data_IF_708169536363
#
_entry.id   IF_708169536363
#
_cell.length_a   1.000
_cell.length_b   1.000
_cell.length_c   1.000
_cell.angle_alpha   90.00
_cell.angle_beta   90.00
_cell.angle_gamma   90.00
#
_symmetry.space_group_name_H-M   'P 1'
#
loop_
_entity.id
_entity.type
_entity.pdbx_description
1 polymer ?
#
# COMPACT_ATOMS: atom_id res chain seq x y z
N UNK A 1 42.04 -25.93 -0.48
CA UNK A 1 40.37 -26.10 -0.42
C UNK A 1 40.28 -24.61 0.39
N UNK A 2 39.99 -23.72 -0.69
CA UNK A 2 39.25 -22.37 0.59
C UNK A 2 38.04 -22.74 -0.13
N UNK A 3 37.25 -22.41 1.50
CA UNK A 3 36.20 -22.46 1.78
C UNK A 3 35.16 -21.26 1.46
N UNK A 4 34.19 -21.71 0.49
CA UNK A 4 32.79 -20.96 0.27
C UNK A 4 32.16 -20.45 1.11
N UNK A 5 32.73 -19.00 1.59
CA UNK A 5 31.36 -18.27 2.33
C UNK A 5 30.17 -18.20 1.68
N UNK A 6 29.11 -18.59 2.00
CA UNK A 6 27.66 -18.07 1.58
C UNK A 6 27.42 -16.89 1.70
N UNK A 7 27.83 -15.72 1.25
CA UNK A 7 27.23 -14.44 1.86
C UNK A 7 25.97 -14.21 1.36
N UNK A 8 25.41 -13.88 2.39
CA UNK A 8 23.86 -13.77 2.87
C UNK A 8 23.13 -12.75 1.62
N UNK A 9 21.71 -12.71 0.64
CA UNK A 9 22.19 -11.93 -0.44
C UNK A 9 21.95 -10.78 -0.20
N UNK A 10 22.96 -9.95 -0.44
CA UNK A 10 23.44 -8.43 0.03
C UNK A 10 22.25 -7.75 -0.47
N UNK A 11 21.39 -7.03 0.25
CA UNK A 11 20.20 -5.77 -0.21
C UNK A 11 20.90 -5.13 -1.39
N UNK A 12 20.26 -5.27 -2.72
CA UNK A 12 20.71 -4.65 -3.72
C UNK A 12 20.99 -2.97 -3.12
N UNK A 13 21.94 -2.22 -3.73
CA UNK A 13 22.29 -0.89 -4.02
C UNK A 13 20.74 -0.04 -3.93
N UNK A 14 20.16 -0.29 -5.09
CA UNK A 14 18.92 0.30 -5.62
C UNK A 14 17.29 0.18 -4.84
N UNK A 15 17.50 -1.09 -3.83
CA UNK A 15 16.96 -1.44 -2.79
C UNK A 15 17.49 -0.42 -1.33
N UNK A 16 18.25 -0.27 -1.33
CA UNK A 16 18.92 0.53 -0.26
C UNK A 16 18.01 2.14 -0.36
N UNK A 17 18.23 2.31 -1.47
CA UNK A 17 18.16 3.79 -2.01
C UNK A 17 16.25 4.08 -1.78
N UNK A 18 15.43 2.96 -2.46
CA UNK A 18 14.33 3.02 -2.14
C UNK A 18 14.03 3.20 -1.23
N UNK A 19 14.10 2.11 -0.05
CA UNK A 19 13.60 2.20 1.29
C UNK A 19 14.03 3.64 1.74
N UNK A 20 15.37 4.27 1.94
CA UNK A 20 16.05 5.55 2.08
C UNK A 20 14.75 6.56 1.72
N UNK A 21 14.42 6.65 0.78
CA UNK A 21 13.81 7.43 -0.63
C UNK A 21 11.98 7.41 0.51
N UNK A 22 11.40 6.74 1.08
CA UNK A 22 10.50 6.36 1.72
C UNK A 22 10.60 6.79 3.04
N UNK A 23 11.52 6.67 3.79
CA UNK A 23 12.06 7.37 5.19
C UNK A 23 12.01 8.84 4.96
N UNK A 24 12.96 9.29 4.23
CA UNK A 24 13.09 10.39 3.71
C UNK A 24 11.20 11.25 3.79
N UNK A 25 10.14 10.59 2.69
CA UNK A 25 9.46 10.77 2.80
C UNK A 25 8.36 10.67 3.87
N UNK A 26 8.46 10.29 4.90
CA UNK A 26 7.57 9.74 6.17
C UNK A 26 8.27 10.78 7.10
N UNK A 27 9.74 11.31 7.08
CA UNK A 27 10.54 12.07 8.00
C UNK A 27 10.34 13.39 7.54
N UNK A 28 10.41 13.51 6.22
CA UNK A 28 10.48 15.08 5.90
C UNK A 28 9.76 15.75 4.32
N UNK A 29 8.42 14.91 4.09
CA UNK A 29 7.60 15.13 3.23
C UNK A 29 8.65 15.37 1.97
N UNK A 30 7.87 16.02 1.10
CA UNK A 30 7.93 15.79 -0.32
C UNK A 30 9.40 16.33 -0.75
N UNK A 31 9.81 17.65 0.03
CA UNK A 31 10.96 18.43 -0.13
C UNK A 31 11.60 17.89 0.61
N UNK A 32 11.72 17.28 1.58
CA UNK A 32 13.35 16.60 2.56
C UNK A 32 13.86 15.28 1.60
N UNK A 33 12.72 15.05 -0.28
CA UNK A 33 13.46 13.85 -0.91
C UNK A 33 14.19 14.67 -1.86
N UNK A 34 15.60 14.62 -1.41
CA UNK A 34 16.36 14.47 -2.82
C UNK A 34 17.33 13.78 -2.93
N UNK A 35 18.46 13.60 -3.90
CA UNK A 35 19.28 12.19 -4.31
C UNK A 35 20.82 12.48 -3.39
N UNK A 36 20.86 13.42 -2.60
CA UNK A 36 21.83 14.24 -1.58
C UNK A 36 21.67 13.72 -0.67
N UNK A 37 20.14 14.19 0.16
CA UNK A 37 19.55 13.36 1.28
C UNK A 37 19.62 12.19 1.10
N UNK A 38 19.31 11.49 0.05
CA UNK A 38 18.95 9.92 0.30
C UNK A 38 20.35 9.30 0.45
N UNK A 39 21.65 9.69 0.02
CA UNK A 39 22.72 9.44 -0.12
C UNK A 39 23.63 9.22 1.10
N UNK A 40 23.23 10.71 1.46
CA UNK A 40 24.05 10.98 3.35
C UNK A 40 22.81 10.16 4.09
N UNK A 41 21.77 10.16 3.99
CA UNK A 41 20.53 9.58 5.08
C UNK A 41 20.94 7.82 5.08
N UNK A 42 21.49 7.11 3.88
CA UNK A 42 21.69 5.96 3.58
C UNK A 42 22.91 5.46 3.46
N UNK A 43 24.10 6.05 4.06
CA UNK A 43 25.53 6.23 4.38
C UNK A 43 25.92 6.01 3.03
N UNK A 44 25.86 6.29 1.60
CA UNK A 44 26.18 6.08 0.57
C UNK A 44 27.11 7.03 0.09
N UNK A 45 28.16 7.25 -0.56
CA UNK A 45 28.96 7.59 -1.49
C UNK A 45 28.06 8.84 -2.37
N UNK A 46 28.56 10.06 -2.33
CA UNK A 46 27.75 11.37 -3.17
C UNK A 46 27.61 10.60 -4.48
N UNK A 47 26.84 11.00 -4.81
CA UNK A 47 26.19 10.52 -6.45
C UNK A 47 25.79 9.25 -6.70
N UNK A 48 25.88 8.36 -5.24
CA UNK A 48 25.51 7.02 -5.81
C UNK A 48 23.82 7.05 -5.64
N UNK A 49 23.06 7.56 -5.55
CA UNK A 49 21.30 7.42 -6.04
C UNK A 49 21.19 8.29 -7.40
N UNK A 50 22.00 9.03 -7.66
CA UNK A 50 21.81 10.01 -9.04
C UNK A 50 22.54 8.37 -10.26
N UNK A 51 23.21 7.44 -9.89
CA UNK A 51 23.69 6.48 -10.82
C UNK A 51 22.49 5.71 -10.96
N UNK A 52 21.71 5.98 -9.85
CA UNK A 52 20.13 4.36 -10.03
C UNK A 52 19.19 5.11 -10.20
N UNK A 53 19.05 6.56 -9.70
CA UNK A 53 17.93 7.22 -10.33
C UNK A 53 18.17 8.60 -10.85
N UNK A 54 18.27 8.83 -12.05
CA UNK A 54 19.34 9.83 -12.79
C UNK A 54 18.51 11.05 -12.48
N UNK A 55 17.31 11.20 -12.36
CA UNK A 55 16.78 12.33 -12.08
C UNK A 55 15.34 12.14 -10.97
N UNK A 56 14.66 13.55 -11.25
CA UNK A 56 13.61 13.39 -9.69
C UNK A 56 12.55 12.26 -10.12
N UNK A 57 12.16 12.32 -11.27
CA UNK A 57 11.43 11.53 -11.79
C UNK A 57 11.45 10.06 -11.48
N UNK A 58 12.63 9.86 -11.98
CA UNK A 58 13.58 8.25 -11.56
C UNK A 58 13.47 7.61 -10.18
N UNK A 59 13.76 9.07 -9.35
CA UNK A 59 13.82 8.75 -7.87
C UNK A 59 12.17 8.60 -7.23
N UNK A 60 11.61 9.67 -7.94
CA UNK A 60 10.16 9.05 -7.57
C UNK A 60 9.72 7.75 -7.97
N UNK A 61 9.89 7.36 -9.18
CA UNK A 61 9.21 6.17 -9.32
C UNK A 61 10.03 4.93 -8.42
N UNK A 62 11.19 5.08 -8.53
CA UNK A 62 11.63 4.06 -7.51
C UNK A 62 11.05 3.93 -6.51
N UNK A 63 10.47 5.17 -5.43
CA UNK A 63 10.31 5.07 -4.30
C UNK A 63 8.70 4.69 -4.89
N UNK A 64 7.70 4.74 -5.57
CA UNK A 64 6.27 4.48 -5.64
C UNK A 64 6.94 3.37 -5.76
N UNK A 65 7.04 2.36 -6.81
CA UNK A 65 7.53 0.92 -6.70
C UNK A 65 8.16 0.26 -5.15
N UNK A 66 8.83 0.84 -4.67
CA UNK A 66 9.19 0.29 -3.27
C UNK A 66 7.80 0.43 -2.27
N UNK A 67 7.50 1.48 -2.32
CA UNK A 67 6.03 1.48 -1.43
C UNK A 67 5.42 0.72 -1.71
N UNK A 68 4.64 0.13 -3.52
CA UNK A 68 4.23 -1.01 -3.81
C UNK A 68 4.17 -2.35 -3.35
N UNK A 69 5.30 -2.47 -3.38
CA UNK A 69 6.19 -3.81 -2.62
C UNK A 69 6.06 -3.57 -1.17
N UNK A 70 5.98 -3.29 -0.69
CA UNK A 70 5.83 -3.12 0.90
C UNK A 70 4.73 -3.03 1.12
N UNK A 71 3.68 -2.43 0.68
CA UNK A 71 2.51 -2.38 0.76
C UNK A 71 1.79 -4.00 0.50
N UNK A 72 2.32 -4.51 -0.68
CA UNK A 72 1.37 -5.85 -1.17
C UNK A 72 2.11 -6.84 -0.03
N UNK A 73 3.07 -6.56 0.62
CA UNK A 73 4.26 -7.49 1.93
C UNK A 73 3.04 -7.56 3.01
N UNK A 74 2.20 -6.05 3.27
CA UNK A 74 1.43 -5.86 4.56
C UNK A 74 0.30 -6.11 4.11
N UNK A 75 -0.87 -5.67 2.85
CA UNK A 75 -1.78 -5.98 2.61
C UNK A 75 -2.43 -7.65 2.65
N UNK A 76 -1.20 -8.53 1.36
CA UNK A 76 -0.81 -9.52 1.90
C UNK A 76 -2.25 -10.11 0.72
N UNK A 77 -2.86 -9.06 -0.36
CA UNK A 77 -3.88 -9.75 -1.34
C UNK A 77 -4.18 -10.84 -1.37
N UNK A 78 -3.12 -11.71 -1.90
CA UNK A 78 -3.14 -13.08 -1.97
C UNK A 78 -3.24 -13.97 -0.52
N UNK A 79 -3.26 -13.42 0.47
CA UNK A 79 -4.50 -14.06 1.69
C UNK A 79 -5.76 -13.76 1.67
N UNK A 80 -6.40 -13.32 0.96
CA UNK A 80 -7.74 -12.92 0.60
C UNK A 80 -8.52 -14.21 0.61
N UNK A 81 -9.74 -14.59 1.47
CA UNK A 81 -10.12 -15.79 1.57
C UNK A 81 -10.99 -15.81 0.12
N UNK A 82 -10.80 -17.11 -0.56
CA UNK A 82 -11.33 -17.51 -2.25
C UNK A 82 -12.44 -18.35 -1.65
N UNK A 83 -13.45 -18.80 -0.19
CA UNK A 83 -14.40 -19.28 -0.17
C UNK A 83 -15.96 -18.81 -0.64
N UNK A 84 -15.66 -16.90 -0.88
CA UNK A 84 -16.66 -16.62 -1.79
C UNK A 84 -17.75 -15.97 -0.49
N UNK A 85 -17.39 -16.14 0.60
CA UNK A 85 -18.09 -15.87 1.74
C UNK A 85 -18.62 -14.21 1.99
N UNK A 86 -19.17 -13.70 1.95
CA UNK A 86 -19.49 -11.79 2.45
C UNK A 86 -18.30 -11.93 4.03
N UNK A 87 -18.36 -13.20 4.67
CA UNK A 87 -18.02 -12.85 6.53
C UNK A 87 -16.62 -12.79 5.96
N UNK A 88 -15.95 -14.09 4.97
CA UNK A 88 -14.59 -14.40 5.71
C UNK A 88 -13.94 -13.36 5.08
N UNK A 89 -14.31 -12.39 4.04
CA UNK A 89 -14.37 -11.75 2.60
C UNK A 89 -14.01 -10.15 4.22
N UNK A 90 -15.02 -10.06 4.87
CA UNK A 90 -14.82 -8.88 5.39
C UNK A 90 -13.94 -9.08 6.68
N UNK A 91 -13.29 -10.16 7.38
CA UNK A 91 -12.58 -10.74 8.50
C UNK A 91 -11.31 -10.37 7.71
N UNK A 92 -10.91 -11.11 6.56
CA UNK A 92 -9.42 -11.09 5.69
C UNK A 92 -9.00 -9.35 5.21
N UNK A 93 -10.09 -8.54 4.51
CA UNK A 93 -9.89 -7.34 4.32
C UNK A 93 -9.73 -6.47 6.07
N UNK A 94 -10.81 -6.62 6.55
CA UNK A 94 -9.48 -6.17 8.24
C UNK A 94 -8.83 -6.15 8.92
N UNK A 95 -8.29 -7.54 8.79
CA UNK A 95 -7.21 -7.66 9.76
C UNK A 95 -6.00 -7.20 8.47
N UNK A 96 -6.01 -7.44 7.21
CA UNK A 96 -5.46 -6.78 6.34
C UNK A 96 -4.84 -4.86 6.61
N UNK A 97 -6.18 -4.61 6.84
CA UNK A 97 -6.13 -3.30 7.05
C UNK A 97 -5.81 -2.65 8.86
N UNK A 98 -5.82 -3.15 9.36
CA UNK A 98 -5.94 -2.86 10.63
C UNK A 98 -4.04 -3.16 10.72
N UNK A 99 -3.71 -4.65 10.27
CA UNK A 99 -2.29 -4.87 9.92
C UNK A 99 -1.28 -3.41 9.55
N UNK A 100 -2.17 -2.89 8.55
CA UNK A 100 -1.87 -1.47 7.66
C UNK A 100 -1.50 -0.19 8.63
N UNK A 101 -3.00 -0.35 9.46
CA UNK A 101 -3.16 0.83 10.02
C UNK A 101 -1.91 1.10 11.57
N UNK A 102 -1.76 -0.16 11.78
CA UNK A 102 -1.30 0.06 13.43
C UNK A 102 0.69 -0.55 13.08
N UNK A 103 0.75 -1.11 12.48
CA UNK A 103 2.26 -1.57 12.03
C UNK A 103 2.51 -0.46 11.05
N UNK A 104 2.33 -0.02 10.19
CA UNK A 104 3.21 0.86 9.40
C UNK A 104 2.60 2.09 9.06
N UNK A 105 2.48 3.54 9.72
CA UNK A 105 2.13 4.51 9.54
C UNK A 105 3.01 5.54 8.78
N UNK A 106 4.01 5.25 8.87
CA UNK A 106 5.17 5.61 7.89
C UNK A 106 4.49 5.48 6.11
N UNK A 107 4.40 4.19 5.74
CA UNK A 107 4.28 4.07 4.59
C UNK A 107 2.99 4.94 4.32
N UNK A 108 1.81 4.55 5.32
CA UNK A 108 0.58 5.75 4.51
C UNK A 108 1.03 7.06 4.32
N UNK A 109 1.77 7.77 5.47
CA UNK A 109 2.47 9.17 4.69
C UNK A 109 3.27 9.33 3.44
N UNK A 110 4.00 8.04 3.32
CA UNK A 110 4.80 7.99 1.78
C UNK A 110 3.69 8.31 0.68
N UNK A 111 2.36 7.42 1.26
CA UNK A 111 1.45 6.42 0.01
C UNK A 111 1.06 8.24 -0.04
N UNK A 112 0.26 9.41 0.87
CA UNK A 112 -0.27 10.39 0.17
C UNK A 112 0.59 11.50 -0.05
N UNK A 113 2.01 11.66 0.11
CA UNK A 113 2.60 12.29 -0.70
C UNK A 113 3.20 11.75 -1.73
N UNK A 114 3.31 10.90 -2.12
CA UNK A 114 3.41 10.42 -3.81
C UNK A 114 2.22 10.13 -4.35
N UNK A 115 0.85 9.78 -4.07
CA UNK A 115 -0.19 10.51 -4.35
C UNK A 115 -0.55 11.96 -4.74
N UNK A 116 -0.47 12.87 -4.12
CA UNK A 116 -0.43 14.40 -3.93
C UNK A 116 0.84 14.54 -5.21
N UNK A 117 1.41 14.14 -5.46
CA UNK A 117 3.00 14.79 -6.03
C UNK A 117 2.21 13.94 -7.55
N UNK A 118 2.16 12.93 -7.77
CA UNK A 118 1.37 12.12 -8.89
C UNK A 118 0.55 13.33 -9.38
N UNK A 119 -0.59 14.02 -9.07
CA UNK A 119 -1.77 14.41 -9.62
C UNK A 119 -1.23 16.02 -9.94
N UNK A 120 0.58 16.26 -9.93
CA UNK A 120 0.59 17.30 -10.24
C UNK A 120 1.86 17.16 -11.42
N UNK A 121 2.02 15.45 -12.05
CA UNK A 121 3.40 14.52 -12.46
C UNK A 121 2.39 14.05 -13.74
N UNK A 122 2.06 13.99 -14.88
CA UNK A 122 1.35 12.91 -15.16
C UNK A 122 2.10 11.52 -15.85
N UNK A 123 3.30 11.60 -15.85
CA UNK A 123 4.32 10.58 -16.26
C UNK A 123 4.43 9.71 -14.50
N UNK A 124 4.21 10.62 -13.53
CA UNK A 124 4.00 9.59 -12.11
C UNK A 124 3.01 8.88 -11.92
N UNK A 125 1.52 10.11 -12.19
CA UNK A 125 0.13 9.31 -12.45
C UNK A 125 0.02 8.27 -12.79
N UNK A 126 0.41 8.08 -14.47
CA UNK A 126 0.21 6.70 -14.86
C UNK A 126 1.21 5.61 -14.06
N UNK A 127 2.20 6.05 -13.58
CA UNK A 127 3.06 4.81 -12.70
C UNK A 127 2.50 4.32 -11.52
N UNK A 128 1.99 5.36 -10.87
CA UNK A 128 1.58 5.39 -9.93
C UNK A 128 -0.10 4.16 -9.51
N UNK A 129 -0.74 4.97 -10.85
CA UNK A 129 -1.65 3.68 -11.03
C UNK A 129 -1.93 2.75 -11.85
N UNK A 130 -0.58 2.31 -12.79
CA UNK A 130 -0.44 0.77 -12.84
C UNK A 130 0.16 0.11 -11.71
N UNK A 131 0.83 0.89 -10.41
CA UNK A 131 1.10 0.11 -9.72
C UNK A 131 -0.02 -0.46 -8.40
N UNK A 132 -1.24 0.50 -8.41
CA UNK A 132 -2.39 0.35 -8.09
C UNK A 132 -3.25 -0.91 -8.38
N UNK A 133 -2.82 -1.03 -9.20
CA UNK A 133 -3.60 -2.70 -10.10
C UNK A 133 -3.55 -3.93 -9.38
N UNK A 134 -2.13 -4.33 -8.73
CA UNK A 134 -2.29 -5.29 -7.75
C UNK A 134 -3.25 -5.42 -6.40
N UNK A 135 -3.53 -4.39 -6.40
CA UNK A 135 -4.42 -4.02 -5.48
C UNK A 135 -6.33 -3.99 -5.34
N UNK A 136 -6.62 -3.46 -6.65
CA UNK A 136 -7.46 -3.59 -7.39
C UNK A 136 -8.14 -4.69 -7.31
N UNK A 137 -7.74 -5.83 -8.39
CA UNK A 137 -7.96 -6.65 -9.25
C UNK A 137 -8.41 -7.85 -8.14
N UNK A 138 -7.06 -8.64 -6.89
CA UNK A 138 -7.46 -9.10 -6.58
C UNK A 138 -8.83 -8.49 -5.44
N UNK A 139 -9.75 -7.37 -5.39
CA UNK A 139 -10.75 -6.83 -4.36
C UNK A 139 -11.94 -7.29 -5.72
N UNK A 140 -11.64 -7.31 -7.17
CA UNK A 140 -13.00 -7.32 -8.41
C UNK A 140 -12.78 -8.96 -8.19
N UNK A 141 -11.89 -9.75 -8.07
CA UNK A 141 -11.69 -11.20 -8.03
C UNK A 141 -12.87 -11.27 -6.90
N UNK A 142 -12.53 -10.91 -6.05
CA UNK A 142 -13.52 -11.34 -4.15
C UNK A 142 -14.72 -10.85 -4.53
N UNK A 143 -15.37 -9.80 -5.51
CA UNK A 143 -16.44 -9.16 -5.43
C UNK A 143 -17.13 -10.39 -6.27
N UNK A 144 -16.74 -10.98 -7.12
CA UNK A 144 -16.92 -11.81 -8.44
C UNK A 144 -17.19 -12.80 -7.52
N UNK A 145 -16.38 -13.91 -7.05
CA UNK A 145 -16.68 -15.14 -6.06
C UNK A 145 -17.76 -14.70 -5.17
N UNK A 146 -18.07 -13.60 -4.38
CA UNK A 146 -18.76 -13.52 -3.53
C UNK A 146 -20.95 -13.22 -4.22
N UNK A 147 -20.41 -13.27 -5.59
CA UNK A 147 -21.78 -13.12 -6.55
C UNK A 147 -22.15 -11.59 -6.63
N UNK A 148 -21.44 -11.03 -6.50
CA UNK A 148 -21.33 -9.20 -6.55
C UNK A 148 -21.97 -9.35 -8.49
N UNK A 149 -23.19 -7.92 -8.93
CA UNK A 149 -23.80 -8.00 -9.87
C UNK A 149 -22.88 -6.95 -10.23
N UNK A 150 -22.28 -6.38 -9.47
CA UNK A 150 -21.40 -5.20 -10.34
C UNK A 150 -19.88 -5.20 -9.51
N UNK A 151 -18.49 -6.27 -10.02
CA UNK A 151 -17.53 -6.29 -9.14
C UNK A 151 -16.76 -5.37 -9.13
N UNK A 152 -16.64 -4.73 -10.42
CA UNK A 152 -15.80 -3.42 -10.56
C UNK A 152 -16.35 -2.64 -9.86
N UNK A 153 -17.54 -2.36 -9.86
CA UNK A 153 -17.99 -0.76 -9.59
C UNK A 153 -18.11 -1.03 -7.20
N UNK A 154 -18.55 -2.45 -6.75
CA UNK A 154 -17.97 -2.89 -5.28
C UNK A 154 -16.56 -2.60 -5.08
N UNK A 155 -15.84 -3.37 -6.00
CA UNK A 155 -14.63 -3.40 -5.54
C UNK A 155 -13.91 -1.59 -5.48
N UNK A 156 -14.13 -1.14 -6.50
CA UNK A 156 -14.24 0.21 -5.84
C UNK A 156 -14.68 0.93 -4.67
N UNK A 157 -15.76 1.06 -4.09
CA UNK A 157 -16.90 1.30 -3.18
C UNK A 157 -15.66 0.69 -2.14
N UNK A 158 -15.04 -0.52 -2.09
CA UNK A 158 -14.48 -0.81 -1.31
C UNK A 158 -13.11 -0.62 -0.84
N UNK A 159 -12.48 -0.43 -1.86
CA UNK A 159 -11.05 0.59 -2.00
C UNK A 159 -11.44 2.04 -1.30
N UNK A 160 -12.29 2.73 -1.76
CA UNK A 160 -12.42 4.13 -1.56
C UNK A 160 -12.83 4.13 -0.06
N UNK A 161 -13.61 3.17 0.46
CA UNK A 161 -13.64 2.99 2.42
C UNK A 161 -12.64 2.68 2.79
N UNK A 162 -11.56 2.29 2.05
CA UNK A 162 -10.53 1.63 2.82
C UNK A 162 -9.07 2.83 2.96
N UNK A 163 -9.42 3.65 1.84
CA UNK A 163 -8.61 4.80 1.77
C UNK A 163 -9.14 6.02 2.35
N UNK A 164 -10.18 5.77 2.54
CA UNK A 164 -10.90 6.66 3.60
C UNK A 164 -10.15 7.00 5.21
N UNK A 165 -10.75 5.14 5.19
CA UNK A 165 -10.01 4.88 6.73
C UNK A 165 -8.19 5.25 6.89
N UNK A 166 -8.22 4.53 5.67
CA UNK A 166 -6.29 5.05 5.93
C UNK A 166 -5.96 6.18 6.04
N UNK A 167 -6.62 7.47 5.41
CA UNK A 167 -6.58 8.84 5.73
C UNK A 167 -6.86 9.13 6.58
N UNK A 168 -8.13 9.34 7.19
CA UNK A 168 -8.22 9.19 8.25
C UNK A 168 -7.73 8.57 9.44
N UNK A 169 -7.00 8.01 9.65
CA UNK A 169 -5.57 7.25 11.00
C UNK A 169 -4.18 7.76 10.07
N UNK A 170 -3.85 8.56 8.96
CA UNK A 170 -2.55 8.89 8.82
C UNK A 170 -2.81 10.24 8.93
N UNK A 171 -3.75 11.35 8.77
CA UNK A 171 -4.03 12.58 8.62
C UNK A 171 -5.20 13.45 9.32
N UNK A 172 -6.17 12.10 9.79
CA UNK A 172 -7.92 12.77 9.55
C UNK A 172 -8.02 12.73 11.27
N UNK A 173 -9.47 12.41 11.27
CA UNK A 173 -9.62 12.41 13.11
C UNK A 173 -9.77 11.10 13.81
N UNK A 174 -8.86 9.84 13.07
CA UNK A 174 -8.66 8.63 13.64
C UNK A 174 -6.67 8.62 13.81
N UNK A 175 -6.04 9.73 13.78
CA UNK A 175 -4.33 9.83 13.97
C UNK A 175 -4.09 9.22 15.28
N UNK A 176 -5.18 9.44 16.30
CA UNK A 176 -4.56 8.99 17.34
C UNK A 176 -5.92 8.04 18.26
N UNK A 177 -6.43 7.31 17.51
CA UNK A 177 -7.36 6.03 17.98
C UNK A 177 -7.69 5.31 16.46
N UNK A 178 -6.67 4.51 16.07
CA UNK A 178 -7.00 3.54 14.97
C UNK A 178 -7.90 2.59 15.45
N UNK A 179 -8.91 2.52 14.68
CA UNK A 179 -9.89 1.41 14.83
C UNK A 179 -9.70 -0.24 14.81
N UNK A 180 -9.91 -0.71 16.27
CA UNK A 180 -9.55 -2.06 16.07
C UNK A 180 -9.75 -3.19 14.95
N UNK A 181 -9.33 -3.99 14.92
CA UNK A 181 -9.84 -4.93 14.09
C UNK A 181 -11.46 -5.80 13.86
N UNK A 182 -12.05 -5.70 14.99
CA UNK A 182 -13.66 -5.60 15.06
C UNK A 182 -14.66 -4.76 14.38
N UNK A 183 -14.15 -3.49 14.88
CA UNK A 183 -14.46 -2.11 14.54
C UNK A 183 -14.43 -2.03 13.14
N UNK A 184 -13.58 -2.28 12.20
CA UNK A 184 -12.75 -2.32 11.07
C UNK A 184 -14.00 -3.50 10.14
N UNK A 185 -14.06 -4.60 10.41
CA UNK A 185 -14.82 -5.99 10.32
C UNK A 185 -15.99 -6.25 10.42
N UNK A 186 -16.81 -4.99 11.04
CA UNK A 186 -18.20 -4.60 11.55
C UNK A 186 -18.33 -3.73 10.43
N UNK A 187 -17.86 -2.65 9.99
CA UNK A 187 -17.64 -1.98 9.21
C UNK A 187 -17.40 -2.06 7.41
N UNK A 188 -16.96 -2.79 7.80
CA UNK A 188 -16.44 -4.13 5.89
C UNK A 188 -17.59 -4.72 5.81
N UNK A 189 -18.43 -5.50 6.86
CA UNK A 189 -19.41 -6.30 7.17
C UNK A 189 -20.62 -5.54 6.39
N UNK A 190 -20.42 -4.49 6.91
CA UNK A 190 -21.97 -3.60 6.83
C UNK A 190 -22.10 -3.10 5.35
N UNK A 191 -21.06 -2.67 4.88
CA UNK A 191 -20.63 -2.09 3.39
C UNK A 191 -20.89 -3.30 2.42
N UNK A 192 -20.29 -4.28 2.38
CA UNK A 192 -20.94 -5.68 1.65
C UNK A 192 -22.01 -6.60 1.81
N UNK A 193 -22.66 -6.15 2.96
CA UNK A 193 -23.97 -6.44 2.70
C UNK A 193 -24.76 -5.51 1.83
N UNK A 194 -24.79 -4.13 2.27
CA UNK A 194 -25.49 -3.48 1.68
C UNK A 194 -25.28 -3.63 -0.42
N UNK A 195 -23.74 -4.03 -0.63
CA UNK A 195 -23.68 -4.28 -1.98
C UNK A 195 -24.14 -5.78 -2.29
N UNK A 196 -23.99 -6.65 -1.90
CA UNK A 196 -24.37 -7.98 -2.46
C UNK A 196 -26.22 -7.91 -2.15
N UNK A 197 -26.34 -7.39 -1.25
CA UNK A 197 -27.77 -7.53 -0.98
C UNK A 197 -28.60 -8.87 0.15
N UNK A 198 -29.51 -8.96 0.31
CA UNK A 198 -29.99 -9.43 1.93
C UNK A 198 -29.66 -11.27 1.65
N UNK A 199 -29.82 -12.02 0.30
CA UNK A 199 -29.80 -13.06 0.12
C UNK A 199 -27.95 -13.81 0.43
N UNK A 200 -26.70 -12.55 -0.15
CA UNK A 200 -25.59 -12.99 0.83
C UNK A 200 -25.53 -12.85 2.19
N UNK A 201 -25.83 -12.00 2.87
CA UNK A 201 -25.83 -11.65 3.84
C UNK A 201 -26.01 -13.22 5.09
N UNK A 202 -27.12 -14.04 4.44
CA UNK A 202 -26.88 -15.21 5.36
C UNK A 202 -25.80 -15.75 6.12
N UNK A 203 -25.13 -15.66 4.80
CA UNK A 203 -23.46 -16.87 5.19
C UNK A 203 -22.56 -15.75 5.95
N UNK A 204 -22.87 -14.53 6.29
CA UNK A 204 -22.29 -14.06 7.48
C UNK A 204 -22.32 -14.26 9.19
#
# INVERSE_FOLDING_TARGET
MPTSTTGTPGTSRARVIADTALILLAERGMRGLTHRAVDERAGLPQGSTSNHARTRQALLEAAVRRLAEREAQVLAPGELPADGTAGSAAAGLARALHRYLTGHPDLLVCRYELALEATRRPELRAFYDAAGRQFRDPLVALMTAAGSAEPERHALSLVAWAEGMMFACAAGSYHRSVPTEDELRTGCAELLRGMLGVQAAQNL
#
